data_IF_135177229934
#
_entry.id   IF_135177229934
#
_cell.length_a   1.000
_cell.length_b   1.000
_cell.length_c   1.000
_cell.angle_alpha   90.00
_cell.angle_beta   90.00
_cell.angle_gamma   90.00
#
_symmetry.space_group_name_H-M   'P 1'
#
loop_
_entity.id
_entity.type
_entity.pdbx_description
1 polymer ?
#
# COMPACT_ATOMS: atom_id res chain seq x y z
N UNK A 1 -35.57 14.41 -8.27
CA UNK A 1 -34.66 14.87 -6.40
C UNK A 1 -33.59 14.55 -7.72
N UNK A 2 -32.90 15.33 -8.21
CA UNK A 2 -31.38 15.53 -8.59
C UNK A 2 -30.62 15.66 -7.45
N UNK A 3 -30.14 14.84 -7.18
CA UNK A 3 -28.70 14.83 -5.96
C UNK A 3 -27.71 16.01 -6.21
N UNK A 4 -27.52 17.02 -5.74
CA UNK A 4 -26.11 17.29 -5.55
C UNK A 4 -25.03 16.85 -5.24
N UNK A 5 -24.72 16.91 -6.61
CA UNK A 5 -22.59 17.05 -6.27
C UNK A 5 -22.22 17.58 -5.40
N UNK A 6 -21.32 16.61 -4.09
CA UNK A 6 -20.45 16.91 -3.12
C UNK A 6 -20.01 18.68 -3.61
N UNK A 7 -20.01 19.49 -3.14
CA UNK A 7 -18.94 20.60 -3.27
C UNK A 7 -18.18 20.47 -2.76
N UNK A 8 -16.53 19.89 -3.15
CA UNK A 8 -15.54 19.88 -2.71
C UNK A 8 -14.84 21.37 -2.68
N UNK A 9 -13.58 21.04 -1.58
CA UNK A 9 -12.85 22.21 -1.22
C UNK A 9 -11.71 22.27 -2.12
N UNK A 10 -11.45 22.69 -3.28
CA UNK A 10 -10.32 22.54 -4.05
C UNK A 10 -8.83 22.85 -3.39
N UNK A 11 -8.85 24.10 -2.36
CA UNK A 11 -7.72 24.32 -1.33
C UNK A 11 -7.27 22.89 -0.84
N UNK A 12 -8.60 21.93 -0.50
CA UNK A 12 -7.96 21.23 -0.01
C UNK A 12 -7.03 19.92 -0.44
N UNK A 13 -8.17 19.90 -1.92
CA UNK A 13 -7.88 18.81 -2.75
C UNK A 13 -6.37 18.96 -3.14
N UNK A 14 -6.00 20.18 -3.62
CA UNK A 14 -4.55 20.83 -3.66
C UNK A 14 -3.31 20.55 -2.63
N UNK A 15 -3.85 20.47 -1.42
CA UNK A 15 -3.09 20.17 -0.33
C UNK A 15 -2.55 18.75 -0.34
N UNK A 16 -3.55 17.94 -0.34
CA UNK A 16 -3.82 16.66 -0.46
C UNK A 16 -2.97 16.17 -1.60
N UNK A 17 -3.24 16.68 -2.52
CA UNK A 17 -2.80 16.04 -3.85
C UNK A 17 -0.75 16.46 -4.12
N UNK A 18 -0.61 17.32 -3.42
CA UNK A 18 0.84 18.04 -3.18
C UNK A 18 1.50 16.92 -1.94
N UNK A 19 0.63 16.32 -0.82
CA UNK A 19 1.20 15.61 -0.12
C UNK A 19 1.43 13.84 -1.19
N UNK A 20 0.30 13.54 -1.91
CA UNK A 20 0.62 12.39 -2.20
C UNK A 20 1.34 12.20 -3.86
N UNK A 21 2.11 13.06 -4.23
CA UNK A 21 3.09 13.61 -4.80
C UNK A 21 4.48 12.58 -4.38
N UNK A 22 4.70 12.68 -3.41
CA UNK A 22 6.06 12.09 -2.90
C UNK A 22 5.70 10.69 -3.08
N UNK A 23 4.67 10.03 -2.87
CA UNK A 23 4.73 8.57 -2.92
C UNK A 23 4.65 8.19 -4.34
N UNK A 24 3.44 9.20 -5.54
CA UNK A 24 3.57 8.99 -6.71
C UNK A 24 5.13 8.83 -7.18
N UNK A 25 5.65 9.84 -7.07
CA UNK A 25 7.07 9.85 -7.99
C UNK A 25 7.80 9.21 -7.04
N UNK A 26 8.08 8.39 -5.86
CA UNK A 26 9.01 8.18 -4.94
C UNK A 26 10.40 8.87 -4.54
N UNK A 27 9.76 10.35 -4.46
CA UNK A 27 10.86 10.93 -4.17
C UNK A 27 11.09 11.22 -2.82
N UNK A 28 12.19 11.75 -2.32
CA UNK A 28 11.99 12.43 -0.82
C UNK A 28 11.90 13.92 -0.68
N UNK A 29 12.58 14.61 -1.71
CA UNK A 29 12.52 16.38 -1.72
C UNK A 29 11.58 16.36 -3.07
N UNK A 30 10.63 17.57 -3.48
CA UNK A 30 10.44 17.93 -4.12
C UNK A 30 10.29 19.83 -4.15
N UNK A 31 10.73 20.75 -5.27
CA UNK A 31 10.59 22.42 -4.87
C UNK A 31 9.24 22.57 -5.64
N UNK A 32 9.18 23.73 -5.64
CA UNK A 32 7.82 24.48 -5.96
C UNK A 32 7.61 24.24 -7.55
N UNK A 33 8.24 24.52 -8.13
CA UNK A 33 8.05 24.34 -9.91
C UNK A 33 8.17 22.73 -10.13
N UNK A 34 8.66 21.88 -9.64
CA UNK A 34 8.39 20.84 -9.96
C UNK A 34 6.74 20.12 -9.70
N UNK A 35 6.79 20.57 -8.09
CA UNK A 35 5.02 20.82 -7.85
C UNK A 35 4.05 20.95 -8.74
N UNK A 36 4.62 22.13 -9.13
CA UNK A 36 3.83 23.06 -10.16
C UNK A 36 3.90 22.32 -10.99
N UNK A 37 4.83 22.08 -11.96
CA UNK A 37 4.47 21.27 -13.55
C UNK A 37 3.40 19.89 -13.38
N UNK A 38 3.93 19.24 -12.09
CA UNK A 38 3.27 17.91 -12.27
C UNK A 38 1.77 17.77 -11.42
N UNK A 39 1.24 18.91 -11.06
CA UNK A 39 -0.21 19.12 -10.43
C UNK A 39 -0.82 20.28 -11.70
N UNK A 40 -0.15 21.07 -12.68
CA UNK A 40 -0.67 21.82 -13.61
C UNK A 40 -0.97 23.03 -12.62
N UNK A 41 -0.66 23.41 -11.46
CA UNK A 41 -1.27 24.28 -10.90
C UNK A 41 -0.12 25.48 -11.00
N UNK A 42 -0.51 26.77 -10.83
CA UNK A 42 0.51 28.44 -10.70
C UNK A 42 1.36 28.14 -9.68
N UNK A 43 2.47 28.71 -9.82
CA UNK A 43 3.64 28.47 -8.72
C UNK A 43 3.30 29.65 -7.48
N UNK A 44 2.43 30.72 -7.77
CA UNK A 44 2.38 31.21 -6.62
C UNK A 44 1.22 30.53 -5.28
N UNK A 45 0.53 29.99 -5.78
CA UNK A 45 -1.05 28.71 -5.66
C UNK A 45 0.20 27.82 -4.71
N UNK A 46 0.83 27.36 -5.72
CA UNK A 46 1.25 26.23 -4.38
C UNK A 46 2.65 26.48 -3.72
N UNK A 47 2.84 27.42 -3.72
CA UNK A 47 4.02 28.23 -2.82
C UNK A 47 3.09 29.00 -1.54
N UNK A 48 1.91 29.23 -1.67
CA UNK A 48 1.14 29.51 -0.44
C UNK A 48 0.62 28.20 0.37
N UNK A 49 0.28 27.17 -0.66
CA UNK A 49 -0.39 25.94 -0.07
C UNK A 49 0.86 24.98 0.88
N UNK A 50 1.89 25.11 0.22
CA UNK A 50 3.07 24.54 0.19
C UNK A 50 3.83 25.22 1.95
N UNK A 51 3.38 26.87 1.60
CA UNK A 51 4.04 27.11 3.51
C UNK A 51 2.98 27.34 4.55
N UNK A 52 1.73 26.90 3.67
CA UNK A 52 0.83 26.91 5.11
C UNK A 52 0.80 25.17 5.73
N UNK A 53 1.49 24.04 4.80
CA UNK A 53 2.02 23.01 5.06
C UNK A 53 2.99 22.35 5.90
N UNK A 54 4.07 23.83 5.64
CA UNK A 54 4.93 23.62 6.54
C UNK A 54 4.40 24.28 7.80
N UNK A 55 4.12 25.53 7.78
CA UNK A 55 3.31 25.62 8.98
C UNK A 55 2.63 25.05 10.22
N UNK A 56 2.18 24.10 9.39
CA UNK A 56 1.41 23.18 10.05
C UNK A 56 1.84 21.70 10.06
N UNK A 57 3.29 21.95 9.93
CA UNK A 57 4.26 20.57 10.47
C UNK A 57 3.83 19.54 9.08
N UNK A 58 3.34 19.62 8.39
CA UNK A 58 2.84 18.37 7.24
C UNK A 58 4.03 18.37 5.83
N UNK A 59 4.49 19.12 6.09
CA UNK A 59 5.97 19.50 5.46
C UNK A 59 7.02 20.03 6.25
N UNK A 60 8.28 20.20 5.72
CA UNK A 60 9.44 20.28 6.13
C UNK A 60 10.92 21.02 5.29
N UNK A 61 10.57 22.23 5.69
CA UNK A 61 11.74 22.91 4.26
C UNK A 61 12.79 22.83 4.79
N UNK A 62 14.43 21.78 4.77
CA UNK A 62 15.49 22.07 5.55
C UNK A 62 16.82 23.15 4.74
N UNK A 63 16.58 23.97 4.09
CA UNK A 63 17.43 25.17 3.82
C UNK A 63 16.25 26.22 3.42
N UNK A 64 16.29 27.63 3.68
CA UNK A 64 15.28 28.50 2.96
C UNK A 64 15.07 28.79 1.72
N UNK A 65 15.91 27.95 0.99
CA UNK A 65 15.45 28.13 -0.31
C UNK A 65 15.64 26.79 -0.86
N UNK A 66 15.42 25.69 -0.33
CA UNK A 66 15.67 24.12 -0.62
C UNK A 66 14.55 23.50 -1.19
N UNK A 67 14.38 22.41 -1.31
CA UNK A 67 13.32 21.58 -1.73
C UNK A 67 12.36 21.36 -0.22
N UNK A 68 11.48 21.18 -0.45
CA UNK A 68 10.52 20.41 0.71
C UNK A 68 10.55 18.75 0.66
N UNK A 69 10.50 18.28 2.03
CA UNK A 69 9.96 17.16 2.22
C UNK A 69 9.03 16.34 3.11
N UNK A 70 8.33 15.80 3.38
CA UNK A 70 7.45 15.10 4.70
C UNK A 70 7.62 15.53 5.98
N UNK A 71 6.81 15.87 6.87
CA UNK A 71 6.93 16.44 8.00
C UNK A 71 6.57 15.39 8.93
N UNK A 72 7.34 14.75 10.12
CA UNK A 72 7.07 14.30 11.14
C UNK A 72 5.52 13.76 11.76
N UNK A 73 4.74 15.60 11.57
CA UNK A 73 3.19 15.31 11.67
C UNK A 73 2.42 13.92 11.21
N UNK A 74 2.64 14.03 9.51
CA UNK A 74 2.55 12.54 8.91
C UNK A 74 2.56 11.22 9.78
N UNK A 75 3.76 11.19 10.52
CA UNK A 75 4.04 9.81 11.63
C UNK A 75 3.22 9.55 13.06
N UNK A 76 3.16 11.12 13.25
CA UNK A 76 2.45 11.68 14.85
C UNK A 76 0.62 11.20 14.58
N UNK A 77 0.28 11.30 12.89
CA UNK A 77 -1.11 10.76 12.53
C UNK A 77 -1.46 9.30 12.08
N UNK A 78 0.05 9.20 11.60
CA UNK A 78 -0.31 7.57 11.51
C UNK A 78 -0.72 6.82 12.53
N UNK A 79 0.44 7.07 13.55
CA UNK A 79 0.27 6.31 14.82
C UNK A 79 -0.97 6.27 15.48
N UNK A 80 -1.92 7.26 15.15
CA UNK A 80 -3.47 7.08 15.48
C UNK A 80 -4.03 5.90 14.47
N UNK A 81 -3.81 5.15 13.77
CA UNK A 81 -4.64 4.64 12.70
C UNK A 81 -4.48 3.30 13.25
N UNK A 82 -2.80 3.16 14.26
CA UNK A 82 -2.13 1.71 14.51
C UNK A 82 -2.72 1.67 15.88
N UNK A 83 -3.17 2.34 16.66
CA UNK A 83 -3.90 2.16 17.91
C UNK A 83 -4.66 1.68 18.35
N UNK A 84 -4.97 0.41 17.45
CA UNK A 84 -5.62 -0.90 18.21
C UNK A 84 -4.91 -1.92 19.20
N UNK A 85 -4.16 -1.41 20.09
CA UNK A 85 -2.90 -1.56 20.65
C UNK A 85 -2.98 -3.66 21.04
N UNK A 86 -3.31 -3.96 20.72
CA UNK A 86 -3.45 -5.74 21.18
C UNK A 86 -2.78 -6.58 20.52
N UNK A 87 -3.52 -6.07 19.09
CA UNK A 87 -3.65 -7.16 18.26
C UNK A 87 -1.90 -7.42 17.08
N UNK A 88 -1.64 -5.88 16.99
CA UNK A 88 -0.44 -5.30 16.11
C UNK A 88 0.37 -5.88 17.29
N UNK A 89 0.68 -5.33 18.58
CA UNK A 89 2.05 -5.76 19.25
C UNK A 89 2.33 -7.46 18.80
N UNK A 90 0.89 -8.47 19.35
CA UNK A 90 0.53 -9.76 18.74
C UNK A 90 1.76 -10.32 17.49
N UNK A 91 1.20 -9.14 16.26
CA UNK A 91 1.55 -9.05 15.33
C UNK A 91 2.84 -9.31 15.06
N UNK A 92 3.66 -7.75 15.73
CA UNK A 92 4.94 -7.40 15.66
C UNK A 92 5.79 -8.42 16.19
N UNK A 93 5.30 -9.26 17.46
CA UNK A 93 5.81 -10.51 18.13
C UNK A 93 6.31 -11.52 17.29
N UNK A 94 4.86 -12.10 16.62
CA UNK A 94 5.03 -13.09 15.60
C UNK A 94 5.71 -12.93 14.62
N UNK A 95 5.62 -11.84 13.97
CA UNK A 95 6.24 -11.52 12.64
C UNK A 95 8.14 -11.48 12.82
N UNK A 96 8.61 -10.74 14.00
CA UNK A 96 9.74 -11.46 14.64
C UNK A 96 10.26 -12.55 15.10
N UNK A 97 9.14 -13.06 15.26
CA UNK A 97 9.98 -15.08 15.68
C UNK A 97 9.91 -15.71 13.72
N UNK A 98 8.78 -14.91 13.42
CA UNK A 98 9.15 -15.95 11.99
C UNK A 98 10.25 -15.65 11.44
N UNK A 99 10.53 -14.37 11.68
CA UNK A 99 11.94 -13.80 10.62
C UNK A 99 13.25 -14.97 11.60
N UNK A 100 12.97 -14.52 12.74
CA UNK A 100 14.06 -15.23 13.63
C UNK A 100 14.32 -16.97 13.38
N UNK A 101 13.47 -17.77 13.05
CA UNK A 101 13.49 -18.87 13.00
C UNK A 101 13.62 -19.21 11.19
N UNK A 102 12.68 -18.31 10.23
CA UNK A 102 13.38 -19.00 9.15
C UNK A 102 14.82 -18.08 8.27
N UNK A 103 14.60 -16.73 9.12
CA UNK A 103 15.62 -15.74 8.74
C UNK A 103 15.64 -14.77 7.50
N UNK A 104 14.27 -15.16 7.41
CA UNK A 104 13.72 -14.51 6.17
C UNK A 104 13.05 -12.70 6.31
N UNK A 105 12.83 -12.39 5.15
CA UNK A 105 12.02 -11.03 5.34
C UNK A 105 10.50 -11.59 5.80
N UNK A 106 10.30 -10.61 6.51
CA UNK A 106 8.18 -11.09 7.32
C UNK A 106 7.64 -9.26 6.91
N UNK A 107 6.61 -10.12 6.01
CA UNK A 107 6.00 -8.82 5.44
C UNK A 107 4.47 -8.75 5.99
N UNK A 108 4.26 -7.90 6.43
CA UNK A 108 2.38 -7.60 6.98
C UNK A 108 1.88 -6.29 5.82
N UNK A 109 0.97 -7.17 5.22
CA UNK A 109 0.61 -5.92 3.76
C UNK A 109 -1.50 -6.04 4.43
N UNK A 110 -1.74 -4.60 4.52
CA UNK A 110 -3.29 -4.43 4.89
C UNK A 110 -3.91 -3.74 3.58
N UNK A 111 -5.29 -4.15 3.65
CA UNK A 111 -6.00 -3.65 2.51
C UNK A 111 -6.52 -2.27 3.22
N UNK A 112 -6.04 -1.59 2.60
CA UNK A 112 -6.00 0.17 2.57
C UNK A 112 -6.81 0.93 1.47
N UNK A 113 -7.75 1.39 2.11
CA UNK A 113 -8.94 2.23 1.15
C UNK A 113 -9.20 1.78 -0.03
N UNK A 114 -9.21 -0.25 0.12
CA UNK A 114 -9.39 -0.73 -1.19
C UNK A 114 -8.23 -1.28 -2.28
N UNK A 115 -6.63 -0.69 -1.30
CA UNK A 115 -5.50 -1.05 -2.13
C UNK A 115 -4.27 -1.79 -0.66
N UNK A 116 -4.08 -2.45 -1.34
CA UNK A 116 -3.27 -3.66 -0.50
C UNK A 116 -1.55 -2.99 -0.45
N UNK A 117 -1.34 -2.55 0.75
CA UNK A 117 -0.79 -1.92 0.78
C UNK A 117 0.58 -2.69 2.27
N UNK A 118 1.51 -2.90 2.01
CA UNK A 118 2.91 -2.73 2.87
C UNK A 118 3.03 -2.05 4.10
N UNK A 119 2.43 -2.29 5.31
CA UNK A 119 2.17 -1.85 6.20
C UNK A 119 3.31 -1.70 7.64
N UNK A 120 3.92 -3.08 7.67
CA UNK A 120 5.39 -3.25 8.53
C UNK A 120 6.21 -4.55 7.36
N UNK A 121 7.41 -4.41 7.80
CA UNK A 121 8.26 -5.31 7.31
C UNK A 121 9.57 -5.54 8.79
N UNK A 122 9.52 -6.77 8.71
CA UNK A 122 11.14 -6.97 9.53
C UNK A 122 11.79 -7.76 8.49
N UNK A 123 12.95 -6.85 8.84
CA UNK A 123 14.20 -7.76 7.75
C UNK A 123 14.84 -8.90 8.09
N UNK A 124 15.32 -9.82 7.69
CA UNK A 124 16.52 -10.67 7.92
C UNK A 124 17.47 -10.32 7.60
N UNK A 125 18.66 -11.25 8.12
CA UNK A 125 19.98 -10.96 7.81
C UNK A 125 20.62 -10.81 6.90
N UNK A 126 19.63 -11.65 5.90
CA UNK A 126 20.15 -11.79 4.73
C UNK A 126 20.58 -10.36 3.80
N UNK A 127 21.59 -10.56 2.83
CA UNK A 127 21.85 -9.84 1.93
C UNK A 127 21.07 -9.07 0.73
N UNK A 128 19.95 -9.95 0.56
CA UNK A 128 18.82 -10.07 -0.73
C UNK A 128 17.96 -8.99 -0.01
N UNK A 129 18.29 -7.87 -0.59
CA UNK A 129 17.12 -6.57 -0.15
C UNK A 129 15.98 -7.04 -1.33
N UNK A 130 14.91 -7.65 -0.25
CA UNK A 130 13.72 -7.96 -1.38
C UNK A 130 13.31 -6.62 -1.19
N UNK A 131 12.50 -5.97 -2.17
CA UNK A 131 12.24 -4.85 -2.58
C UNK A 131 10.73 -4.32 -2.20
N UNK A 132 10.45 -5.20 -1.34
CA UNK A 132 8.79 -4.91 -0.26
C UNK A 132 9.48 -3.69 0.54
N UNK A 133 8.46 -2.79 0.62
CA UNK A 133 9.01 -1.30 1.45
C UNK A 133 7.74 -0.87 2.55
N UNK A 134 7.78 -0.91 3.43
CA UNK A 134 6.68 0.18 4.05
C UNK A 134 5.89 1.33 3.07
N UNK A 135 4.82 0.86 3.05
CA UNK A 135 4.43 1.79 1.92
C UNK A 135 4.04 1.46 0.49
N UNK A 136 4.79 0.79 0.54
CA UNK A 136 4.77 -0.19 -0.86
C UNK A 136 3.01 -0.72 -1.56
N UNK A 137 2.38 -0.28 -2.87
CA UNK A 137 1.39 -0.59 -2.80
C UNK A 137 1.76 -2.09 -4.00
N UNK A 138 1.06 -3.27 -3.16
CA UNK A 138 0.90 -4.89 -3.61
C UNK A 138 -0.17 -4.59 -4.93
N UNK A 139 -0.21 -6.07 -5.61
CA UNK A 139 -1.00 -5.95 -6.32
C UNK A 139 -2.05 -6.98 -6.54
N UNK A 140 -3.44 -6.62 -6.63
CA UNK A 140 -4.36 -7.37 -6.34
C UNK A 140 -4.40 -9.42 -6.98
N UNK A 141 -3.35 -9.46 -8.00
CA UNK A 141 -3.57 -10.51 -8.68
C UNK A 141 -2.20 -10.55 -8.84
N UNK A 142 -1.28 -10.57 -8.28
CA UNK A 142 0.60 -10.87 -8.17
C UNK A 142 1.09 -10.78 -7.10
N UNK A 143 1.89 -12.02 -6.50
CA UNK A 143 2.51 -12.34 -5.49
C UNK A 143 2.06 -12.78 -4.11
N UNK A 144 2.27 -13.34 -3.37
CA UNK A 144 1.92 -13.81 -2.50
C UNK A 144 0.94 -12.18 -1.69
N UNK A 145 1.12 -11.60 -1.22
CA UNK A 145 0.54 -10.76 -0.09
C UNK A 145 -0.50 -10.07 -0.55
N UNK A 146 -0.60 -9.39 -1.39
CA UNK A 146 -1.91 -8.78 -2.36
C UNK A 146 -2.68 -9.96 -2.47
N UNK A 147 -2.39 -11.13 -3.38
CA UNK A 147 -3.67 -12.17 -3.39
C UNK A 147 -4.10 -12.73 -2.24
N UNK A 148 -3.24 -12.69 -0.95
CA UNK A 148 -3.98 -13.46 0.06
C UNK A 148 -5.04 -12.28 0.75
N UNK A 149 -4.64 -11.00 0.99
CA UNK A 149 -5.34 -9.80 1.30
C UNK A 149 -6.69 -9.44 0.40
N UNK A 150 -6.65 -9.59 -0.75
CA UNK A 150 -7.86 -9.78 -1.33
C UNK A 150 -8.57 -10.58 -1.86
N UNK A 151 -8.41 -12.40 -1.99
CA UNK A 151 -8.87 -12.96 -1.70
C UNK A 151 -10.40 -13.68 -0.92
N UNK A 152 -9.92 -12.32 0.18
CA UNK A 152 -10.92 -12.93 1.45
C UNK A 152 -11.73 -11.38 1.42
N UNK A 153 -11.82 -10.19 0.49
CA UNK A 153 -12.64 -9.52 0.34
C UNK A 153 -13.80 -9.62 0.06
N UNK A 154 -15.04 -9.09 0.38
CA UNK A 154 -16.47 -8.95 -0.12
C UNK A 154 -15.85 -8.90 -1.93
N UNK A 155 -17.33 -10.22 -2.00
CA UNK A 155 -17.06 -10.76 -3.77
C UNK A 155 -17.37 -9.43 -4.43
N UNK A 156 -18.24 -8.48 -4.26
CA UNK A 156 -18.64 -7.57 -4.98
C UNK A 156 -17.53 -6.43 -5.34
N UNK A 157 -16.36 -6.29 -4.54
CA UNK A 157 -15.04 -5.57 -4.52
C UNK A 157 -14.49 -6.40 -5.26
N UNK A 158 -14.51 -7.45 -4.90
CA UNK A 158 -13.36 -8.51 -5.93
C UNK A 158 -13.85 -8.48 -7.56
N UNK A 159 -14.78 -8.57 -7.76
CA UNK A 159 -15.75 -8.41 -9.11
C UNK A 159 -15.49 -7.23 -9.83
N UNK A 160 -15.60 -6.33 -8.91
CA UNK A 160 -15.16 -4.58 -9.30
C UNK A 160 -14.11 -4.70 -9.60
N UNK A 161 -12.98 -4.99 -8.99
CA UNK A 161 -11.62 -4.97 -9.01
C UNK A 161 -11.01 -5.43 -10.25
N UNK A 162 -11.63 -6.60 -10.39
CA UNK A 162 -11.19 -7.77 -11.66
C UNK A 162 -11.82 -7.31 -12.90
N UNK A 163 -12.81 -6.09 -13.04
CA UNK A 163 -13.38 -5.71 -14.79
C UNK A 163 -13.11 -4.77 -14.56
N UNK A 164 -12.19 -3.72 -13.89
CA UNK A 164 -10.68 -3.00 -14.03
C UNK A 164 -9.97 -3.26 -14.38
N UNK A 165 -9.39 -4.85 -13.99
CA UNK A 165 -8.01 -4.91 -14.47
C UNK A 165 -8.26 -5.67 -15.44
N UNK A 166 -8.80 -6.13 -16.33
CA UNK A 166 -9.06 -7.25 -16.86
C UNK A 166 -10.43 -6.63 -18.70
N UNK A 167 -10.11 -6.47 -19.10
CA UNK A 167 -10.66 -5.91 -20.34
C UNK A 167 -11.88 -6.94 -21.05
N UNK A 168 -13.04 -6.52 -21.30
CA UNK A 168 -14.14 -7.29 -21.39
C UNK A 168 -14.00 -7.42 -23.17
N UNK A 169 -12.49 -8.92 -23.41
CA UNK A 169 -11.92 -8.85 -24.74
C UNK A 169 -12.18 -10.74 -24.19
N UNK A 170 -12.38 -11.57 -25.18
CA UNK A 170 -12.00 -13.27 -24.95
C UNK A 170 -10.64 -13.73 -24.16
N UNK A 171 -9.63 -12.91 -24.24
CA UNK A 171 -8.11 -13.24 -23.46
C UNK A 171 -8.65 -12.40 -22.36
N UNK A 172 -9.00 -11.49 -21.60
CA UNK A 172 -9.12 -10.53 -20.50
C UNK A 172 -10.34 -11.35 -19.85
N UNK A 173 -11.59 -11.76 -20.36
CA UNK A 173 -12.28 -13.10 -19.72
C UNK A 173 -11.46 -13.93 -19.04
N UNK A 174 -11.12 -14.89 -20.21
CA UNK A 174 -10.16 -16.17 -19.99
C UNK A 174 -8.87 -15.67 -18.53
N UNK A 175 -8.29 -14.69 -18.66
CA UNK A 175 -7.57 -14.01 -17.19
C UNK A 175 -8.07 -14.06 -16.44
N UNK A 176 -8.92 -13.63 -16.35
CA UNK A 176 -10.19 -13.53 -15.23
C UNK A 176 -10.50 -14.55 -14.61
N UNK A 177 -10.98 -15.21 -15.19
CA UNK A 177 -11.02 -16.55 -14.91
C UNK A 177 -10.46 -17.31 -13.82
N UNK A 178 -9.04 -17.34 -14.52
CA UNK A 178 -7.64 -17.90 -14.12
C UNK A 178 -7.62 -17.08 -12.84
N UNK A 179 -7.66 -16.36 -12.49
CA UNK A 179 -7.31 -14.97 -11.30
C UNK A 179 -8.48 -15.17 -10.32
N UNK A 180 -10.31 -15.77 -10.54
CA UNK A 180 -11.54 -15.80 -9.57
C UNK A 180 -10.81 -17.55 -9.39
N UNK A 181 -10.56 -18.49 -9.76
CA UNK A 181 -9.93 -19.56 -9.88
C UNK A 181 -9.05 -19.88 -8.57
N UNK A 182 -7.36 -19.36 -8.88
CA UNK A 182 -6.65 -19.19 -8.21
C UNK A 182 -6.88 -17.88 -6.56
N UNK A 183 -8.15 -17.92 -6.87
CA UNK A 183 -8.35 -16.76 -5.06
C UNK A 183 -9.36 -17.80 -4.67
N UNK A 184 -10.15 -18.62 -5.25
CA UNK A 184 -11.01 -19.67 -4.61
C UNK A 184 -10.01 -20.24 -3.94
N UNK A 185 -9.02 -21.03 -4.83
CA UNK A 185 -8.19 -21.67 -4.06
C UNK A 185 -6.96 -21.68 -3.04
N UNK A 186 -6.93 -20.13 -2.91
CA UNK A 186 -6.54 -19.56 -2.08
C UNK A 186 -7.05 -19.61 -0.54
N UNK A 187 -8.53 -19.54 -1.19
CA UNK A 187 -9.59 -19.14 0.10
C UNK A 187 -9.65 -20.87 0.97
N UNK A 188 -9.68 -21.39 0.24
CA UNK A 188 -9.94 -23.40 0.41
C UNK A 188 -8.75 -23.98 1.22
N UNK A 189 -7.39 -23.48 0.49
CA UNK A 189 -6.42 -24.00 0.95
C UNK A 189 -5.75 -23.07 2.60
N UNK A 190 -6.41 -21.81 2.63
CA UNK A 190 -5.69 -20.91 3.88
C UNK A 190 -4.89 -20.20 3.72
N UNK A 191 -3.94 -20.32 2.12
CA UNK A 191 -2.85 -19.24 2.12
C UNK A 191 -2.34 -19.61 0.15
N UNK A 192 -1.10 -18.48 0.28
CA UNK A 192 -1.05 -18.11 -1.13
C UNK A 192 0.41 -18.26 -1.28
N UNK A 193 1.04 -19.18 -2.31
CA UNK A 193 2.33 -19.48 -2.29
C UNK A 193 2.85 -18.56 -4.08
N UNK A 194 3.80 -17.89 -3.71
CA UNK A 194 3.84 -16.70 -5.19
C UNK A 194 5.55 -17.62 -5.19
N UNK A 195 5.73 -17.61 -6.51
CA UNK A 195 7.24 -17.95 -6.85
C UNK A 195 8.03 -16.42 -8.31
N UNK A 196 8.49 -16.13 -8.00
CA UNK A 196 8.97 -15.11 -9.30
C UNK A 196 7.48 -14.15 -10.39
N UNK A 197 6.34 -14.11 -9.29
CA UNK A 197 5.09 -13.41 -9.87
C UNK A 197 5.48 -11.73 -10.10
N UNK A 198 5.56 -11.28 -8.81
CA UNK A 198 5.82 -9.82 -8.80
C UNK A 198 7.16 -9.59 -8.94
N UNK A 199 7.98 -10.09 -8.18
CA UNK A 199 9.97 -9.85 -8.26
C UNK A 199 10.12 -10.90 -8.68
N UNK A 200 11.07 -10.55 -9.24
CA UNK A 200 12.05 -12.13 -10.70
C UNK A 200 12.89 -12.75 -8.88
N UNK A 201 12.90 -13.91 -8.74
CA UNK A 201 13.67 -14.69 -8.33
C UNK A 201 13.06 -14.65 -6.61
N UNK A 202 12.12 -14.11 -6.34
CA UNK A 202 11.67 -13.69 -5.31
C UNK A 202 10.47 -14.91 -4.94
N UNK A 203 10.77 -15.93 -3.90
CA UNK A 203 9.11 -16.70 -3.32
C UNK A 203 8.31 -16.41 -1.82
N UNK A 204 7.15 -16.36 -1.95
CA UNK A 204 7.05 -16.08 -0.72
C UNK A 204 5.65 -16.68 -0.27
N UNK A 205 5.49 -17.18 1.10
CA UNK A 205 4.08 -17.71 1.52
C UNK A 205 3.30 -16.24 2.41
N UNK A 206 1.90 -15.91 2.14
CA UNK A 206 1.74 -16.10 2.78
C UNK A 206 0.03 -16.11 3.56
N UNK A 207 -0.05 -16.18 4.52
CA UNK A 207 -1.48 -16.76 5.23
C UNK A 207 -2.33 -15.03 5.59
N UNK A 208 -3.64 -15.21 5.70
CA UNK A 208 -4.59 -13.89 6.07
C UNK A 208 -4.55 -13.86 7.61
N UNK A 209 -5.02 -12.43 7.87
CA UNK A 209 -5.64 -12.43 9.25
C UNK A 209 -7.13 -11.59 8.74
N UNK A 210 -7.91 -12.91 9.64
CA UNK A 210 -9.89 -12.45 9.16
C UNK A 210 -10.06 -11.52 10.80
N UNK A 211 -10.83 -10.79 10.21
CA UNK A 211 -11.72 -10.10 11.26
C UNK A 211 -12.73 -10.85 11.71
N UNK A 212 -13.97 -10.79 12.67
CA UNK A 212 -14.82 -11.00 12.83
C UNK A 212 -15.75 -11.36 12.13
N UNK A 213 -15.85 -10.90 10.50
CA UNK A 213 -16.79 -11.01 9.55
C UNK A 213 -16.19 -11.97 8.74
N UNK A 214 -15.02 -12.46 8.81
CA UNK A 214 -14.62 -13.07 7.88
C UNK A 214 -13.45 -12.46 6.79
N UNK A 215 -13.29 -10.82 6.69
CA UNK A 215 -12.78 -10.82 5.70
C UNK A 215 -11.65 -10.35 6.02
N UNK A 216 -9.95 -10.34 5.37
CA UNK A 216 -8.53 -9.69 5.71
C UNK A 216 -8.88 -8.90 5.84
N UNK A 217 -8.20 -8.58 7.43
CA UNK A 217 -7.70 -7.23 7.12
C UNK A 217 -6.37 -6.84 7.11
N UNK A 218 -5.39 -8.51 7.20
CA UNK A 218 -4.21 -8.52 7.03
C UNK A 218 -3.61 -9.49 6.52
N UNK A 219 -2.33 -9.48 5.41
CA UNK A 219 -1.80 -10.93 5.21
C UNK A 219 -0.48 -11.01 5.59
N UNK A 220 0.32 -11.67 6.36
CA UNK A 220 1.22 -12.11 6.71
C UNK A 220 1.73 -12.34 5.93
N UNK A 221 3.21 -12.49 5.31
CA UNK A 221 4.02 -13.35 4.72
C UNK A 221 5.44 -13.44 5.35
N UNK A 222 6.39 -14.40 4.71
CA UNK A 222 7.62 -15.10 4.90
C UNK A 222 7.83 -14.28 3.24
N UNK A 223 8.97 -13.94 2.79
CA UNK A 223 9.13 -13.76 1.75
C UNK A 223 10.99 -13.95 1.85
N UNK A 224 11.20 -14.71 0.66
CA UNK A 224 12.70 -15.32 0.42
C UNK A 224 13.25 -15.76 -1.13
N UNK A 225 14.65 -15.75 -0.95
CA UNK A 225 14.35 -15.80 -2.55
C UNK A 225 14.03 -17.17 -2.81
N UNK A 226 13.93 -17.59 -4.07
CA UNK A 226 13.40 -18.86 -4.98
C UNK A 226 14.86 -19.51 -5.28
N UNK A 227 14.88 -20.23 -4.22
CA UNK A 227 16.10 -21.52 -4.50
C UNK A 227 15.60 -22.74 -5.74
#
# INVERSE_FOLDING_TARGET
>A
MQEKEPQYINSIIRATAILELYEKLNVQYLGIAEISKELGIQKTTVFNIVKTLVHQGWLIQDNPNGKYRLGTRILRVSTMITRSITTEELIEKEMRRLRDEYNEDVVLTAMVDGVPICVEKVKSANYLQIQSKVGRVGSYVKGSTGKTVFAWQPENFIQEILRKIYPETEAGLREKEQVEEQLKKIREQGYCISISEQDKGVASVAVPILNDKGYAVYSLAVVGEEN
#
